data_IF_031530340818
#
_entry.id   IF_031530340818
#
_cell.length_a   1.000
_cell.length_b   1.000
_cell.length_c   1.000
_cell.angle_alpha   90.00
_cell.angle_beta   90.00
_cell.angle_gamma   90.00
#
_symmetry.space_group_name_H-M   'P 1'
#
loop_
_entity.id
_entity.type
_entity.pdbx_description
1 polymer ?
#
# COMPACT_ATOMS: atom_id res chain seq x y z
N UNK A 1 24.03 -6.28 -32.30
CA UNK A 1 23.76 -7.72 -32.41
C UNK A 1 24.53 -8.24 -33.91
N UNK A 2 24.20 -7.72 -34.82
CA UNK A 2 24.63 -8.32 -36.22
C UNK A 2 26.10 -8.67 -36.42
N UNK A 3 27.15 -7.80 -35.68
CA UNK A 3 28.55 -7.55 -35.71
C UNK A 3 28.87 -9.06 -34.90
N UNK A 4 28.42 -8.89 -33.83
CA UNK A 4 28.60 -9.66 -32.60
C UNK A 4 28.26 -11.68 -32.97
N UNK A 5 26.94 -11.89 -33.83
CA UNK A 5 26.53 -13.39 -34.18
C UNK A 5 27.81 -13.57 -35.00
N UNK A 6 28.28 -12.65 -35.92
CA UNK A 6 28.43 -12.80 -37.35
C UNK A 6 30.33 -13.28 -36.71
N UNK A 7 30.78 -12.52 -35.64
CA UNK A 7 32.03 -12.96 -34.97
C UNK A 7 32.06 -14.72 -34.74
N UNK A 8 30.68 -14.69 -33.47
CA UNK A 8 30.96 -15.90 -32.87
C UNK A 8 30.15 -17.25 -33.88
N UNK A 9 29.78 -16.66 -34.74
CA UNK A 9 29.59 -17.97 -35.57
C UNK A 9 31.29 -18.36 -36.57
N UNK A 10 31.94 -16.97 -37.14
CA UNK A 10 33.22 -17.02 -37.57
C UNK A 10 34.13 -18.11 -36.55
N UNK A 11 33.76 -17.90 -34.94
CA UNK A 11 34.46 -18.25 -34.55
C UNK A 11 34.46 -20.06 -34.19
N UNK A 12 32.62 -20.76 -34.21
CA UNK A 12 32.42 -21.71 -34.01
C UNK A 12 32.66 -22.07 -35.66
N UNK A 13 32.72 -21.71 -36.69
CA UNK A 13 33.53 -22.50 -37.73
C UNK A 13 35.13 -22.85 -37.81
N UNK A 14 35.71 -21.92 -37.12
CA UNK A 14 37.19 -21.99 -36.84
C UNK A 14 37.57 -23.14 -35.81
N UNK A 15 36.80 -23.17 -35.11
CA UNK A 15 36.73 -24.28 -34.19
C UNK A 15 36.33 -25.77 -34.66
N UNK A 16 35.84 -25.71 -35.96
CA UNK A 16 35.54 -26.74 -36.61
C UNK A 16 33.67 -27.48 -36.03
N UNK A 17 33.42 -26.70 -35.23
CA UNK A 17 31.87 -26.85 -34.53
C UNK A 17 30.65 -26.60 -35.46
N UNK A 18 30.94 -25.80 -36.56
CA UNK A 18 29.97 -25.86 -37.78
C UNK A 18 30.23 -25.70 -38.88
N UNK A 19 29.83 -26.49 -39.94
CA UNK A 19 31.17 -26.70 -41.76
C UNK A 19 30.22 -24.62 -42.26
N UNK A 20 31.03 -24.72 -43.68
CA UNK A 20 31.11 -23.69 -44.43
C UNK A 20 29.37 -23.29 -44.68
N UNK A 21 28.97 -24.24 -45.16
CA UNK A 21 27.51 -24.86 -45.43
C UNK A 21 26.78 -23.53 -44.29
N UNK A 22 26.77 -23.99 -43.03
CA UNK A 22 25.95 -24.15 -42.07
C UNK A 22 26.21 -22.84 -41.48
N UNK A 23 27.50 -21.91 -41.59
CA UNK A 23 28.11 -20.49 -41.50
C UNK A 23 27.65 -19.89 -42.58
N UNK A 24 27.36 -20.20 -43.65
CA UNK A 24 27.06 -19.40 -45.01
C UNK A 24 25.19 -18.94 -44.56
N UNK A 25 24.79 -20.14 -44.71
CA UNK A 25 23.19 -20.05 -44.52
C UNK A 25 23.04 -19.42 -43.02
N UNK A 26 23.75 -19.40 -41.71
CA UNK A 26 23.77 -18.32 -40.54
C UNK A 26 23.84 -16.91 -40.89
N UNK A 27 24.52 -16.61 -41.64
CA UNK A 27 25.10 -15.58 -41.92
C UNK A 27 23.48 -14.83 -42.62
N UNK A 28 22.45 -15.84 -43.80
CA UNK A 28 22.15 -15.08 -44.64
C UNK A 28 21.12 -15.46 -44.03
N UNK A 29 20.64 -15.68 -42.73
CA UNK A 29 19.01 -15.49 -41.70
C UNK A 29 19.11 -14.23 -40.95
N UNK A 30 18.08 -13.87 -41.09
CA UNK A 30 17.63 -11.81 -40.54
C UNK A 30 17.89 -12.71 -39.04
N UNK A 31 18.65 -11.66 -38.40
CA UNK A 31 18.23 -11.88 -37.25
C UNK A 31 17.14 -11.30 -36.27
N UNK A 32 16.01 -12.47 -36.20
CA UNK A 32 14.77 -12.08 -35.33
C UNK A 32 15.14 -11.45 -34.62
N UNK A 33 14.89 -10.38 -33.56
CA UNK A 33 14.82 -9.34 -32.69
C UNK A 33 13.93 -9.63 -32.09
N UNK A 34 13.29 -10.29 -30.94
CA UNK A 34 11.92 -10.21 -29.85
C UNK A 34 11.82 -8.73 -30.42
N UNK A 35 11.12 -8.50 -30.96
CA UNK A 35 10.14 -6.76 -30.54
C UNK A 35 10.34 -6.77 -29.43
N UNK A 36 10.98 -5.69 -28.45
CA UNK A 36 10.98 -5.49 -26.75
C UNK A 36 9.66 -5.72 -27.04
N UNK A 37 8.65 -6.44 -25.84
CA UNK A 37 7.97 -6.51 -25.45
C UNK A 37 7.82 -5.22 -24.38
N UNK A 38 7.00 -4.41 -25.26
CA UNK A 38 6.72 -2.68 -24.87
C UNK A 38 6.77 -2.73 -23.16
N UNK A 39 8.03 -2.05 -22.64
CA UNK A 39 8.13 -2.02 -21.16
C UNK A 39 6.68 -1.45 -20.66
N UNK A 40 5.87 -1.31 -21.41
CA UNK A 40 4.51 -1.12 -20.67
C UNK A 40 3.94 -1.33 -19.94
N UNK A 41 4.41 -3.07 -19.45
CA UNK A 41 3.80 -4.02 -18.43
C UNK A 41 4.57 -3.30 -17.44
N UNK A 42 5.32 -2.25 -16.75
CA UNK A 42 5.41 -1.65 -16.05
C UNK A 42 4.52 -1.45 -14.90
N UNK A 43 3.81 -2.08 -14.45
CA UNK A 43 2.91 -2.00 -12.89
C UNK A 43 3.61 -1.68 -12.09
N UNK A 44 3.18 -1.19 -10.96
CA UNK A 44 3.34 -0.68 -9.33
C UNK A 44 4.23 -2.22 -9.05
N UNK A 45 3.41 -3.38 -9.16
CA UNK A 45 3.60 -4.69 -8.63
C UNK A 45 4.72 -5.23 -9.04
N UNK A 46 5.08 -4.90 -10.50
CA UNK A 46 5.91 -5.26 -10.81
C UNK A 46 7.67 -5.16 -10.51
N UNK A 47 7.08 -3.30 -10.12
CA UNK A 47 8.39 -2.76 -9.67
C UNK A 47 8.53 -3.24 -8.17
N UNK A 48 7.77 -3.53 -7.76
CA UNK A 48 7.78 -4.16 -6.53
C UNK A 48 8.52 -5.48 -6.47
N UNK A 49 7.68 -6.33 -7.64
CA UNK A 49 9.06 -7.43 -7.63
C UNK A 49 10.27 -7.64 -7.72
N UNK A 50 10.71 -6.25 -8.86
CA UNK A 50 12.21 -6.06 -9.42
C UNK A 50 13.06 -6.17 -7.77
N UNK A 51 12.42 -5.15 -7.01
CA UNK A 51 13.08 -4.23 -5.97
C UNK A 51 13.28 -5.63 -4.95
N UNK A 52 12.38 -6.60 -4.58
CA UNK A 52 12.53 -7.45 -4.23
C UNK A 52 13.94 -8.75 -4.67
N UNK A 53 14.13 -8.79 -5.99
CA UNK A 53 14.27 -9.44 -6.46
C UNK A 53 16.60 -9.20 -6.27
N UNK A 54 16.26 -7.54 -6.32
CA UNK A 54 17.58 -6.75 -5.84
C UNK A 54 18.06 -7.14 -4.69
N UNK A 55 17.12 -7.09 -3.61
CA UNK A 55 17.29 -8.03 -2.43
C UNK A 55 17.44 -9.28 -2.64
N UNK A 56 17.22 -10.07 -3.09
CA UNK A 56 17.39 -12.14 -2.91
C UNK A 56 18.43 -12.38 -3.72
N UNK A 57 18.69 -11.75 -5.17
CA UNK A 57 19.61 -12.05 -6.09
C UNK A 57 20.80 -11.08 -6.11
N UNK A 58 22.20 -11.69 -6.40
CA UNK A 58 23.20 -11.06 -6.64
C UNK A 58 23.26 -10.24 -8.07
N UNK A 59 23.74 -9.01 -8.34
CA UNK A 59 23.59 -8.96 -9.80
C UNK A 59 23.74 -9.18 -10.60
N UNK A 60 24.66 -10.60 -10.72
CA UNK A 60 25.25 -11.04 -12.04
C UNK A 60 24.34 -12.25 -12.47
N UNK A 61 23.49 -13.09 -11.06
CA UNK A 61 22.77 -13.91 -11.45
C UNK A 61 21.41 -13.02 -12.46
N UNK A 62 20.88 -12.01 -11.94
CA UNK A 62 20.12 -10.91 -12.56
C UNK A 62 20.42 -10.87 -14.16
N UNK A 63 21.63 -10.69 -14.63
CA UNK A 63 22.22 -10.10 -15.72
C UNK A 63 22.55 -11.57 -16.40
N UNK A 64 22.80 -12.57 -16.08
CA UNK A 64 22.79 -13.94 -16.61
C UNK A 64 21.60 -14.21 -17.66
N UNK A 65 20.11 -13.61 -17.07
CA UNK A 65 18.95 -14.42 -17.02
C UNK A 65 18.98 -15.66 -17.01
N UNK A 66 17.39 -16.21 -17.83
CA UNK A 66 17.47 -18.01 -17.77
C UNK A 66 16.58 -17.68 -16.53
N UNK A 67 15.91 -16.58 -15.27
CA UNK A 67 15.82 -17.20 -14.62
C UNK A 67 13.76 -16.70 -14.44
N UNK A 68 12.94 -17.92 -14.19
CA UNK A 68 11.92 -17.54 -13.85
C UNK A 68 11.45 -17.42 -12.55
N UNK A 69 10.49 -16.23 -12.25
CA UNK A 69 10.19 -16.04 -11.00
C UNK A 69 8.44 -16.14 -10.80
N UNK A 70 8.21 -16.86 -9.73
CA UNK A 70 7.07 -17.19 -9.63
C UNK A 70 6.54 -16.12 -8.24
N UNK A 71 5.62 -15.39 -8.69
CA UNK A 71 4.93 -14.28 -7.90
C UNK A 71 3.52 -14.94 -7.22
N UNK A 72 2.81 -14.10 -6.22
CA UNK A 72 1.44 -14.16 -5.59
C UNK A 72 0.77 -13.49 -6.11
N UNK A 73 0.98 -12.76 -7.54
CA UNK A 73 -0.12 -12.00 -7.89
C UNK A 73 -0.91 -12.97 -8.70
N UNK A 74 -2.02 -12.01 -8.05
CA UNK A 74 -3.22 -12.78 -9.52
C UNK A 74 -3.59 -11.68 -10.30
N UNK A 75 -3.25 -11.78 -11.56
CA UNK A 75 -3.59 -11.25 -12.76
C UNK A 75 -4.83 -10.36 -12.47
N UNK A 76 -5.78 -11.26 -12.20
CA UNK A 76 -7.44 -10.82 -12.72
C UNK A 76 -7.83 -9.92 -11.10
N UNK A 77 -7.88 -10.16 -10.12
CA UNK A 77 -7.28 -9.23 -8.97
C UNK A 77 -7.01 -8.19 -9.04
N UNK A 78 -5.35 -8.28 -9.58
CA UNK A 78 -4.82 -7.12 -10.10
C UNK A 78 -5.39 -5.90 -10.83
N UNK A 79 -5.73 -6.26 -11.96
CA UNK A 79 -6.73 -5.18 -12.99
C UNK A 79 -8.15 -4.98 -12.76
N UNK A 80 -8.53 -5.85 -11.73
CA UNK A 80 -9.89 -5.22 -11.30
C UNK A 80 -9.51 -4.69 -9.86
N UNK A 81 -8.74 -4.51 -9.42
CA UNK A 81 -8.29 -3.72 -8.50
C UNK A 81 -8.06 -2.10 -8.52
N UNK A 82 -7.42 -2.29 -10.01
CA UNK A 82 -6.38 -0.89 -10.73
C UNK A 82 -7.87 -0.11 -11.22
N UNK A 83 -8.79 -0.92 -11.65
CA UNK A 83 -10.00 -0.54 -12.62
C UNK A 83 -11.21 0.05 -11.61
N UNK A 84 -11.52 -0.33 -10.28
CA UNK A 84 -12.09 -0.43 -9.67
C UNK A 84 -11.67 1.35 -8.78
N UNK A 85 -10.35 1.60 -8.33
CA UNK A 85 -9.72 2.67 -8.14
C UNK A 85 -9.90 3.87 -9.06
N UNK A 86 -9.71 3.11 -10.20
CA UNK A 86 -9.69 4.77 -11.76
C UNK A 86 -11.20 4.58 -11.30
N UNK A 87 -12.39 3.99 -11.55
CA UNK A 87 -13.60 4.47 -11.48
C UNK A 87 -14.30 4.89 -10.52
N UNK A 88 -13.62 4.79 -9.40
CA UNK A 88 -14.28 5.25 -7.97
C UNK A 88 -13.96 7.01 -7.86
N UNK A 89 -12.43 7.05 -8.47
CA UNK A 89 -11.95 8.38 -8.39
C UNK A 89 -12.40 9.50 -9.28
N UNK A 90 -12.68 9.00 -10.53
CA UNK A 90 -13.23 9.43 -11.27
C UNK A 90 -14.83 9.70 -11.43
N UNK A 91 -15.17 9.18 -10.88
CA UNK A 91 -16.78 9.68 -10.32
C UNK A 91 -16.10 10.31 -8.58
N UNK A 92 -15.18 10.14 -8.26
CA UNK A 92 -15.36 11.45 -7.32
C UNK A 92 -14.45 12.88 -7.76
N UNK A 93 -13.92 12.82 -8.62
CA UNK A 93 -13.58 13.86 -9.29
C UNK A 93 -14.51 14.60 -9.92
N UNK A 94 -15.70 14.40 -10.33
CA UNK A 94 -17.00 14.77 -10.81
C UNK A 94 -17.63 15.38 -10.41
N UNK A 95 -17.45 15.09 -8.86
CA UNK A 95 -18.58 15.56 -7.71
C UNK A 95 -18.40 17.20 -7.80
N UNK A 96 -19.35 17.65 -7.48
CA UNK A 96 -19.10 19.15 -7.37
C UNK A 96 -18.74 19.61 -5.85
N UNK A 97 -18.48 19.20 -4.94
CA UNK A 97 -18.09 19.32 -3.80
C UNK A 97 -16.79 19.45 -3.77
N UNK A 98 -16.29 17.99 -4.16
CA UNK A 98 -14.82 17.30 -5.07
C UNK A 98 -13.82 19.29 -5.59
N UNK A 99 -14.70 19.36 -6.25
CA UNK A 99 -14.29 20.29 -7.32
C UNK A 99 -14.20 21.78 -6.81
N UNK A 100 -15.09 22.33 -5.71
CA UNK A 100 -14.47 23.29 -5.12
C UNK A 100 -13.72 22.68 -3.85
N UNK A 101 -13.67 21.75 -2.87
CA UNK A 101 -12.38 21.74 -2.19
C UNK A 101 -11.41 21.88 -3.19
N UNK A 102 -10.59 20.80 -4.27
CA UNK A 102 -9.75 20.97 -5.04
C UNK A 102 -9.42 22.76 -5.16
N UNK A 103 -10.16 23.81 -5.65
CA UNK A 103 -10.29 24.84 -5.88
C UNK A 103 -9.88 25.63 -4.40
N UNK A 104 -10.27 25.60 -3.31
CA UNK A 104 -9.98 25.71 -2.03
C UNK A 104 -8.34 25.64 -1.83
N UNK A 105 -8.40 24.09 -1.88
CA UNK A 105 -6.92 23.54 -1.76
C UNK A 105 -6.02 24.84 -2.50
N UNK A 106 -6.25 24.81 -3.74
CA UNK A 106 -5.49 25.31 -4.82
C UNK A 106 -5.05 26.62 -3.99
N UNK A 107 -6.01 27.48 -4.06
CA UNK A 107 -5.79 28.75 -3.19
C UNK A 107 -5.27 29.07 -2.06
N UNK A 108 -5.09 27.80 -0.99
CA UNK A 108 -4.47 27.64 0.53
C UNK A 108 -2.76 27.67 -0.07
N UNK A 109 -2.68 26.79 -1.34
CA UNK A 109 -1.27 26.61 -1.50
C UNK A 109 -0.51 27.34 -2.38
N UNK A 110 -1.00 28.39 -2.97
CA UNK A 110 -0.76 29.56 -4.06
C UNK A 110 -0.48 30.37 -2.41
N UNK A 111 -1.30 30.80 -2.35
CA UNK A 111 -1.05 31.46 -0.68
C UNK A 111 -0.18 31.41 -0.16
N UNK A 112 0.41 29.91 -0.16
CA UNK A 112 1.45 29.85 1.02
C UNK A 112 2.91 29.66 0.32
N UNK A 113 2.66 29.83 -1.28
CA UNK A 113 4.23 29.51 -2.17
C UNK A 113 4.29 28.22 -2.63
N UNK A 114 3.82 27.46 -2.28
CA UNK A 114 4.14 25.92 -1.79
C UNK A 114 3.13 25.23 -3.32
N UNK A 115 2.70 25.47 -4.26
CA UNK A 115 2.30 25.27 -5.25
C UNK A 115 3.22 25.68 -6.79
N UNK A 116 3.51 25.17 -7.09
CA UNK A 116 4.28 24.58 -8.45
C UNK A 116 3.95 24.62 -9.71
N UNK A 117 2.53 23.80 -9.35
CA UNK A 117 1.68 23.17 -10.92
C UNK A 117 0.16 23.05 -10.29
N UNK A 118 -0.43 23.71 -10.79
CA UNK A 118 -1.99 24.05 -10.69
C UNK A 118 -2.48 22.46 -10.72
N UNK A 119 -3.67 21.84 -9.59
CA UNK A 119 -3.93 21.22 -9.29
C UNK A 119 -5.45 20.20 -10.11
N UNK A 120 -5.57 19.39 -10.85
CA UNK A 120 -6.45 19.47 -12.14
C UNK A 120 -7.07 18.15 -11.76
N UNK A 121 -7.79 17.96 -12.49
CA UNK A 121 -8.78 16.61 -12.57
C UNK A 121 -8.05 15.34 -12.85
N UNK A 122 -7.68 14.17 -13.43
CA UNK A 122 -7.42 13.51 -14.32
C UNK A 122 -7.68 13.62 -15.77
N UNK A 123 -9.14 13.94 -16.01
CA UNK A 123 -9.63 14.25 -17.55
C UNK A 123 -8.76 15.51 -17.84
N UNK A 124 -8.99 16.68 -17.12
CA UNK A 124 -8.18 17.96 -17.48
C UNK A 124 -6.34 17.89 -17.67
N UNK A 125 -6.13 16.75 -16.84
CA UNK A 125 -4.68 16.45 -17.31
C UNK A 125 -4.39 15.72 -18.68
N UNK A 126 -5.53 14.62 -18.60
CA UNK A 126 -5.29 14.15 -20.10
C UNK A 126 -5.58 14.97 -21.31
N UNK A 127 -6.39 15.83 -20.98
CA UNK A 127 -6.73 16.81 -22.08
C UNK A 127 -5.38 17.56 -22.44
N UNK A 128 -4.72 18.44 -21.86
CA UNK A 128 -3.60 18.82 -21.62
C UNK A 128 -2.41 18.64 -22.32
N UNK A 129 -2.62 17.04 -21.81
CA UNK A 129 -1.63 16.07 -22.40
C UNK A 129 -1.46 15.98 -24.13
N UNK A 130 -2.75 15.49 -24.18
CA UNK A 130 -3.02 15.72 -26.13
C UNK A 130 -2.92 16.86 -26.60
N UNK A 131 -3.37 17.82 -25.96
CA UNK A 131 -3.26 19.55 -26.74
C UNK A 131 -1.70 19.46 -26.72
N UNK A 132 -0.45 19.18 -25.59
CA UNK A 132 0.55 19.17 -25.98
C UNK A 132 1.10 18.40 -26.40
N UNK A 133 0.71 17.19 -26.86
CA UNK A 133 1.15 16.18 -27.73
C UNK A 133 0.96 16.50 -29.04
N UNK A 134 0.08 17.58 -29.37
CA UNK A 134 -0.34 17.81 -31.06
C UNK A 134 0.51 19.11 -31.21
N UNK A 135 0.87 19.26 -30.27
CA UNK A 135 2.32 20.63 -31.00
C UNK A 135 2.93 20.45 -31.60
N UNK A 136 3.45 21.22 -32.32
CA UNK A 136 4.94 21.40 -33.56
C UNK A 136 5.63 20.88 -32.86
N UNK A 137 6.91 20.34 -33.09
CA UNK A 137 8.41 19.83 -32.67
C UNK A 137 8.87 21.17 -31.59
N UNK A 138 9.13 22.33 -32.96
CA UNK A 138 9.70 23.37 -32.52
C UNK A 138 9.06 24.32 -31.21
N UNK A 139 7.59 24.00 -30.50
CA UNK A 139 6.84 24.71 -29.97
C UNK A 139 7.25 23.35 -28.59
N UNK A 140 7.22 22.21 -28.85
CA UNK A 140 7.42 21.51 -27.47
C UNK A 140 9.09 21.23 -27.04
N UNK A 141 9.75 21.85 -27.89
CA UNK A 141 11.22 22.04 -27.30
C UNK A 141 10.74 23.50 -26.40
N UNK A 142 9.94 24.22 -26.95
CA UNK A 142 9.74 25.83 -25.93
C UNK A 142 9.16 25.40 -24.61
N UNK A 143 8.49 24.53 -24.71
CA UNK A 143 7.57 23.99 -23.47
C UNK A 143 7.73 22.29 -23.05
N UNK A 144 7.17 22.36 -21.83
CA UNK A 144 7.42 21.42 -20.96
C UNK A 144 5.88 20.55 -21.32
N UNK A 145 5.99 19.03 -21.41
CA UNK A 145 4.94 18.29 -20.71
C UNK A 145 4.07 18.74 -19.54
N UNK A 146 2.74 18.82 -20.04
CA UNK A 146 2.15 19.01 -18.25
C UNK A 146 2.34 17.55 -17.61
N UNK A 147 2.64 18.13 -16.30
CA UNK A 147 2.56 17.28 -14.95
C UNK A 147 1.66 16.50 -14.60
N UNK A 148 1.58 15.14 -14.47
CA UNK A 148 0.14 14.68 -13.82
C UNK A 148 0.00 15.61 -12.32
N UNK A 149 -0.90 16.29 -11.96
CA UNK A 149 -1.06 16.61 -10.55
C UNK A 149 -2.90 16.69 -10.29
N UNK A 150 -3.17 15.61 -10.17
CA UNK A 150 -4.09 14.89 -9.85
C UNK A 150 -4.50 14.07 -8.87
N UNK A 151 -5.59 13.70 -8.06
CA UNK A 151 -5.57 13.02 -6.83
C UNK A 151 -5.44 11.60 -7.31
N UNK A 152 -4.43 11.05 -6.35
CA UNK A 152 -4.01 9.64 -6.43
C UNK A 152 -4.38 8.38 -5.76
N UNK A 153 -4.91 7.58 -5.70
CA UNK A 153 -5.10 6.44 -4.70
C UNK A 153 -4.34 5.00 -4.44
N UNK A 154 -4.57 4.80 -3.84
CA UNK A 154 -3.63 3.05 -3.59
C UNK A 154 -4.28 1.97 -3.08
N UNK A 155 -4.14 0.53 -3.49
CA UNK A 155 -4.30 -0.66 -2.65
C UNK A 155 -3.36 -1.50 -2.58
N UNK A 156 -4.07 -2.20 -1.87
CA UNK A 156 -2.73 -3.51 -1.55
C UNK A 156 -4.19 -4.36 -1.35
N UNK A 157 -4.41 -5.74 -1.93
CA UNK A 157 -5.08 -6.86 -1.47
C UNK A 157 -3.85 -8.34 -1.00
N UNK A 158 -3.80 -8.88 0.12
CA UNK A 158 -3.31 -9.80 1.09
C UNK A 158 -4.04 -10.46 1.38
N UNK A 159 -3.65 -12.43 1.12
CA UNK A 159 -4.08 -13.25 1.35
C UNK A 159 -4.00 -13.26 3.15
N UNK A 160 -4.70 -13.04 4.26
CA UNK A 160 -4.58 -13.28 5.42
C UNK A 160 -3.76 -14.54 5.80
N UNK A 161 -3.86 -15.09 5.76
CA UNK A 161 -3.61 -16.94 6.30
C UNK A 161 -1.81 -16.69 5.94
N UNK A 162 -1.79 -16.59 4.42
CA UNK A 162 -0.55 -16.65 4.39
C UNK A 162 0.88 -15.70 3.85
N UNK A 163 0.12 -14.20 3.91
CA UNK A 163 0.90 -13.47 3.56
C UNK A 163 0.75 -12.90 2.05
N UNK A 164 0.71 -13.75 1.36
CA UNK A 164 0.79 -13.30 -0.27
C UNK A 164 0.45 -12.52 -0.65
N UNK A 165 1.09 -11.35 -1.43
CA UNK A 165 0.51 -10.18 -1.91
C UNK A 165 -0.01 -10.75 -3.33
N UNK A 166 -1.48 -10.25 -3.55
CA UNK A 166 -2.48 -10.69 -4.37
C UNK A 166 -2.38 -9.49 -5.32
N UNK A 167 -2.53 -8.65 -5.03
CA UNK A 167 -2.72 -7.04 -6.35
C UNK A 167 -1.99 -6.35 -5.13
N UNK A 168 -1.53 -5.23 -5.88
CA UNK A 168 -0.45 -3.50 -5.32
C UNK A 168 -0.42 -2.95 -6.06
N UNK A 169 -1.56 -2.25 -6.29
CA UNK A 169 -1.85 -0.68 -6.95
C UNK A 169 -1.06 0.48 -6.23
N UNK A 170 -0.11 1.12 -6.46
CA UNK A 170 0.66 2.26 -5.84
C UNK A 170 0.07 3.55 -6.71
N UNK A 171 -0.65 3.95 -7.57
CA UNK A 171 -1.17 4.87 -8.04
C UNK A 171 -2.38 4.35 -9.74
N UNK A 172 -2.83 5.96 -9.94
CA UNK A 172 -3.65 5.55 -10.69
C UNK A 172 -2.97 5.16 -12.19
N UNK A 173 -1.96 5.40 -12.34
CA UNK A 173 -1.19 5.18 -13.82
C UNK A 173 0.35 4.95 -13.36
N UNK A 174 0.85 4.10 -13.56
CA UNK A 174 2.57 3.78 -13.18
C UNK A 174 3.12 4.65 -14.38
N UNK A 175 2.96 4.71 -15.30
CA UNK A 175 3.89 5.26 -16.22
C UNK A 175 3.85 7.04 -16.29
N UNK A 176 2.69 7.53 -15.56
CA UNK A 176 2.43 8.89 -15.29
C UNK A 176 3.24 9.20 -13.83
N UNK A 177 3.18 8.24 -12.74
CA UNK A 177 3.48 8.60 -11.46
C UNK A 177 3.87 7.22 -11.04
N UNK A 178 5.69 7.69 -10.87
CA UNK A 178 6.90 6.07 -10.57
C UNK A 178 6.59 5.93 -8.88
N UNK A 179 6.03 6.43 -8.38
CA UNK A 179 5.61 6.95 -6.63
C UNK A 179 4.68 5.49 -6.80
N UNK A 180 5.09 4.81 -5.96
CA UNK A 180 4.54 3.26 -5.75
C UNK A 180 3.52 3.72 -4.29
N UNK A 181 2.75 4.67 -4.12
CA UNK A 181 2.23 4.31 -3.20
C UNK A 181 1.54 3.74 -1.72
N UNK A 182 1.29 2.67 -2.37
CA UNK A 182 1.19 1.07 -1.55
C UNK A 182 2.14 0.59 -0.86
N UNK A 183 3.55 1.16 -1.21
CA UNK A 183 4.45 0.70 -0.23
C UNK A 183 5.62 2.34 0.13
N UNK A 184 5.50 3.12 -0.38
CA UNK A 184 6.34 4.46 -0.01
C UNK A 184 5.82 5.22 0.34
N UNK A 185 4.17 5.65 0.30
CA UNK A 185 3.65 6.55 0.87
C UNK A 185 3.46 6.51 2.39
N UNK A 186 4.01 7.40 3.49
CA UNK A 186 3.38 6.77 4.99
C UNK A 186 2.61 8.13 4.89
N UNK A 187 1.88 7.96 5.53
CA UNK A 187 0.61 8.74 6.57
C UNK A 187 0.20 8.14 7.96
N UNK A 188 -0.08 9.49 8.43
CA UNK A 188 -0.62 8.93 9.66
C UNK A 188 -2.02 8.25 9.76
N UNK A 189 -2.11 7.28 10.33
CA UNK A 189 -3.36 6.14 10.28
C UNK A 189 -4.39 6.58 10.37
N UNK A 190 -4.55 7.66 11.80
CA UNK A 190 -5.32 7.74 12.54
C UNK A 190 -6.32 7.20 13.41
N UNK A 191 -7.89 6.85 12.92
CA UNK A 191 -8.43 6.22 13.69
C UNK A 191 -7.99 4.61 13.43
N UNK A 192 -7.67 3.86 12.21
CA UNK A 192 -7.30 2.97 11.77
C UNK A 192 -6.59 2.02 12.92
N UNK A 193 -5.54 3.06 13.43
CA UNK A 193 -4.85 2.83 14.72
C UNK A 193 -5.59 1.95 15.96
N UNK A 194 -6.67 2.52 16.61
CA UNK A 194 -7.71 2.17 17.35
C UNK A 194 -7.29 0.34 17.44
N UNK A 195 -7.65 -0.16 16.96
CA UNK A 195 -7.63 -1.52 17.20
C UNK A 195 -6.81 -1.97 18.12
N UNK A 196 -5.63 -1.43 17.57
CA UNK A 196 -4.53 -2.41 18.25
C UNK A 196 -4.40 -1.78 19.45
N UNK A 197 -4.88 -0.78 19.69
CA UNK A 197 -5.17 -0.45 21.47
C UNK A 197 -5.93 -0.93 21.98
N UNK A 198 -7.06 -1.35 21.38
CA UNK A 198 -8.36 -2.04 22.40
C UNK A 198 -7.57 -3.63 22.23
N UNK A 199 -7.01 -4.12 20.90
CA UNK A 199 -6.56 -5.24 21.32
C UNK A 199 -5.46 -5.29 22.17
N UNK A 200 -4.47 -4.52 22.42
CA UNK A 200 -3.53 -4.26 23.98
C UNK A 200 -4.01 -4.29 25.05
N UNK A 201 -5.32 -3.17 25.15
CA UNK A 201 -6.26 -3.65 25.95
C UNK A 201 -7.04 -5.03 26.51
N UNK A 202 -7.15 -5.63 25.67
CA UNK A 202 -8.06 -6.82 25.77
C UNK A 202 -6.95 -7.91 25.84
N UNK A 203 -5.59 -8.00 25.38
CA UNK A 203 -4.50 -9.14 26.16
C UNK A 203 -4.40 -8.90 27.32
N UNK A 204 -4.46 -7.66 28.19
CA UNK A 204 -4.49 -7.49 29.17
C UNK A 204 -5.33 -7.82 30.46
N UNK A 205 -6.40 -8.61 29.66
CA UNK A 205 -7.89 -9.77 30.32
C UNK A 205 -8.98 -8.86 30.67
N UNK A 206 -8.96 -7.33 30.36
CA UNK A 206 -10.42 -6.71 30.06
C UNK A 206 -11.00 -7.56 29.10
N UNK A 207 -12.72 -6.90 29.21
CA UNK A 207 -13.46 -7.51 28.36
C UNK A 207 -14.22 -5.99 27.54
N UNK A 208 -15.00 -6.60 26.29
CA UNK A 208 -15.91 -5.48 25.03
C UNK A 208 -16.73 -4.72 26.38
N UNK A 209 -16.92 -5.64 27.24
CA UNK A 209 -18.38 -4.50 28.14
C UNK A 209 -17.89 -3.57 29.17
N UNK A 210 -16.23 -3.81 29.60
CA UNK A 210 -15.83 -2.72 30.90
C UNK A 210 -16.27 -1.54 30.41
N UNK A 211 -16.25 -1.19 31.37
CA UNK A 211 -17.16 0.25 31.14
C UNK A 211 -15.98 1.54 31.34
N UNK A 212 -16.19 1.92 29.97
CA UNK A 212 -15.29 3.63 29.83
C UNK A 212 -15.84 4.83 29.68
N UNK A 213 -15.36 5.96 30.38
CA UNK A 213 -16.20 6.90 30.33
C UNK A 213 -15.71 8.08 28.12
N UNK A 214 -16.66 8.32 28.30
CA UNK A 214 -16.72 9.19 26.80
C UNK A 214 -16.91 10.04 26.89
N UNK A 215 -16.79 10.76 28.26
CA UNK A 215 -16.83 12.48 28.71
C UNK A 215 -15.63 13.06 28.29
N UNK A 216 -15.52 14.51 28.81
CA UNK A 216 -14.56 15.13 28.37
C UNK A 216 -13.84 14.99 29.05
N UNK A 217 -12.30 15.09 28.47
CA UNK A 217 -10.87 14.07 28.91
C UNK A 217 -10.75 15.62 29.86
N UNK A 218 -10.53 15.25 31.17
CA UNK A 218 -10.05 16.58 31.96
C UNK A 218 -8.40 16.73 31.67
N UNK A 219 -7.80 18.37 31.67
CA UNK A 219 -6.37 18.55 32.12
C UNK A 219 -5.95 17.77 33.25
N UNK A 220 -4.66 17.01 32.98
CA UNK A 220 -4.11 16.02 33.77
C UNK A 220 -4.36 14.78 33.61
N UNK A 221 -5.88 14.10 33.33
CA UNK A 221 -6.25 13.09 33.36
C UNK A 221 -5.07 12.25 32.60
N UNK A 222 -4.56 12.64 31.75
CA UNK A 222 -3.81 11.45 30.57
C UNK A 222 -2.07 11.54 30.90
N UNK A 223 -2.14 10.52 31.19
CA UNK A 223 -0.48 10.32 31.73
C UNK A 223 0.69 10.99 31.04
N UNK A 224 1.45 11.69 31.13
CA UNK A 224 2.59 11.88 30.12
C UNK A 224 1.88 13.32 29.17
N UNK A 225 0.42 13.54 29.32
CA UNK A 225 -0.32 14.70 28.23
C UNK A 225 -1.04 15.37 28.97
N UNK A 226 -0.58 16.05 29.99
CA UNK A 226 -1.41 17.49 31.27
C UNK A 226 -2.11 17.87 30.75
N UNK A 227 -1.62 19.03 29.32
CA UNK A 227 -2.45 19.80 28.84
C UNK A 227 -3.32 19.77 27.77
N UNK A 228 -3.25 18.25 27.76
CA UNK A 228 -3.74 17.63 26.62
C UNK A 228 -5.03 17.16 26.81
N UNK A 229 -6.49 18.25 26.04
CA UNK A 229 -7.71 17.10 26.37
C UNK A 229 -8.48 16.88 24.65
N UNK A 230 -7.99 15.79 24.31
CA UNK A 230 -8.75 15.59 22.62
C UNK A 230 -10.12 15.80 22.57
N UNK A 231 -10.98 15.79 21.45
CA UNK A 231 -12.00 15.96 21.56
C UNK A 231 -12.79 14.85 20.74
N UNK A 232 -14.32 14.14 21.02
CA UNK A 232 -15.02 13.46 19.91
C UNK A 232 -14.66 14.05 18.85
N UNK A 233 -15.04 13.52 17.37
CA UNK A 233 -14.90 14.26 15.91
C UNK A 233 -16.40 14.76 16.18
N UNK A 234 -17.39 14.35 16.30
CA UNK A 234 -18.74 15.05 16.42
C UNK A 234 -19.08 16.02 17.55
N UNK A 235 -18.37 16.04 18.40
CA UNK A 235 -18.28 17.04 19.57
C UNK A 235 -18.88 16.72 20.51
N UNK A 236 -20.03 15.12 20.64
CA UNK A 236 -20.75 14.88 21.22
C UNK A 236 -20.26 14.12 22.98
N UNK A 237 -21.00 13.32 23.87
CA UNK A 237 -20.13 12.61 24.84
C UNK A 237 -21.35 11.89 25.38
N UNK A 238 -21.13 10.81 25.76
CA UNK A 238 -21.98 9.83 26.10
C UNK A 238 -22.22 9.25 27.20
N UNK A 239 -21.34 9.46 28.34
CA UNK A 239 -21.02 8.98 29.99
C UNK A 239 -20.58 8.13 29.67
N UNK A 240 -20.70 7.11 30.62
CA UNK A 240 -20.58 5.54 30.85
C UNK A 240 -20.75 4.50 30.39
N UNK A 241 -19.85 4.29 28.74
CA UNK A 241 -20.30 2.93 28.14
C UNK A 241 -19.37 2.00 27.81
N UNK A 242 -19.49 0.85 27.66
CA UNK A 242 -18.77 -0.25 27.01
C UNK A 242 -17.65 -0.07 26.14
N UNK A 243 -16.79 -0.40 26.49
CA UNK A 243 -15.36 -0.35 25.61
C UNK A 243 -15.27 -0.32 24.32
N UNK A 244 -16.39 -1.93 23.71
CA UNK A 244 -16.93 -1.97 21.98
C UNK A 244 -17.59 -1.00 21.51
N UNK A 245 -18.72 0.51 22.25
CA UNK A 245 -19.25 1.25 21.88
C UNK A 245 -17.95 2.11 20.92
N UNK A 246 -16.95 2.53 22.26
CA UNK A 246 -15.61 3.49 21.82
C UNK A 246 -15.00 2.84 20.37
N UNK A 247 -15.27 1.31 20.27
CA UNK A 247 -14.14 1.05 18.96
C UNK A 247 -15.76 1.32 17.89
N UNK A 248 -16.55 0.61 17.90
CA UNK A 248 -17.46 0.71 16.82
C UNK A 248 -17.54 2.08 16.46
N UNK A 249 -17.92 2.77 17.05
CA UNK A 249 -18.15 4.72 17.13
C UNK A 249 -17.18 5.49 17.11
N UNK A 250 -15.66 5.00 17.20
CA UNK A 250 -14.35 5.98 16.46
C UNK A 250 -14.17 6.64 17.77
N UNK A 251 -14.86 6.62 19.05
CA UNK A 251 -14.55 7.61 19.68
C UNK A 251 -13.13 7.99 20.39
N UNK A 252 -13.26 8.95 20.70
CA UNK A 252 -11.51 9.44 20.28
C UNK A 252 -11.17 9.47 22.17
N UNK A 253 -12.14 9.96 23.08
CA UNK A 253 -11.93 10.04 24.41
C UNK A 253 -11.86 8.91 24.99
N UNK A 254 -12.72 7.51 24.83
CA UNK A 254 -12.46 6.39 25.05
C UNK A 254 -11.10 5.55 24.80
N UNK A 255 -10.89 5.65 23.45
CA UNK A 255 -9.67 5.26 22.97
C UNK A 255 -8.50 5.87 23.53
N UNK A 256 -8.25 7.16 23.78
CA UNK A 256 -7.28 7.87 24.88
C UNK A 256 -7.51 7.49 26.12
N UNK A 257 -8.26 6.94 27.25
CA UNK A 257 -8.58 6.83 28.23
C UNK A 257 -8.06 4.89 28.17
N UNK A 258 -8.58 4.19 27.22
CA UNK A 258 -8.02 2.47 26.90
C UNK A 258 -7.13 2.52 26.54
N UNK A 259 -6.03 3.62 25.58
CA UNK A 259 -5.01 4.05 25.15
C UNK A 259 -4.17 3.94 26.98
N UNK A 260 -4.22 4.73 27.55
CA UNK A 260 -3.82 5.28 28.71
C UNK A 260 -3.50 4.26 29.97
N UNK A 261 -4.52 3.41 30.14
CA UNK A 261 -5.19 2.03 30.97
C UNK A 261 -3.90 0.92 30.43
N UNK A 262 -3.88 0.56 28.76
CA UNK A 262 -3.23 -0.40 28.35
C UNK A 262 -1.77 0.22 28.45
N UNK A 263 -1.43 1.47 28.68
CA UNK A 263 -0.19 1.80 28.66
C UNK A 263 0.57 1.92 27.32
N UNK A 264 1.38 3.06 27.00
CA UNK A 264 2.01 3.30 25.97
C UNK A 264 2.72 2.65 25.55
N UNK A 265 3.61 2.42 26.31
CA UNK A 265 5.08 1.16 25.88
C UNK A 265 4.38 -0.04 25.21
N UNK A 266 3.32 -0.29 25.80
CA UNK A 266 2.65 -2.14 25.74
C UNK A 266 2.15 -1.86 23.96
N UNK A 267 1.27 -0.33 23.58
CA UNK A 267 0.24 -0.52 22.44
C UNK A 267 1.34 -0.17 21.35
N UNK A 268 2.80 0.28 21.60
CA UNK A 268 3.69 0.78 20.67
C UNK A 268 4.46 -0.84 20.51
N UNK A 269 4.97 -1.68 21.52
CA UNK A 269 5.15 -2.96 21.49
C UNK A 269 4.34 -3.96 20.86
N UNK A 270 3.09 -4.04 20.92
CA UNK A 270 2.09 -4.62 20.07
C UNK A 270 1.95 -4.24 18.69
N UNK A 271 2.19 -2.42 18.43
CA UNK A 271 1.59 -2.44 17.23
C UNK A 271 3.37 -2.72 16.34
N UNK A 272 4.34 -2.88 17.16
CA UNK A 272 5.81 -3.08 15.97
C UNK A 272 5.71 -4.46 15.80
N UNK A 273 4.89 -5.50 16.72
CA UNK A 273 4.79 -6.59 16.65
C UNK A 273 3.89 -7.06 15.56
N UNK A 274 2.69 -5.91 15.38
CA UNK A 274 1.85 -6.40 14.36
C UNK A 274 2.30 -5.61 12.65
N UNK A 275 3.86 -5.30 12.67
CA UNK A 275 4.39 -4.51 11.56
C UNK A 275 4.85 -3.21 11.15
N UNK A 276 3.60 -2.22 12.25
CA UNK A 276 4.21 -0.53 12.23
C UNK A 276 6.10 -0.71 12.39
N UNK A 277 6.31 -0.17 11.24
CA UNK A 277 7.94 0.35 11.95
C UNK A 277 8.00 1.71 11.84
N UNK A 278 9.16 1.70 11.58
CA UNK A 278 9.70 3.70 11.42
C UNK A 278 9.69 4.52 12.84
N UNK A 279 9.95 5.85 12.53
CA UNK A 279 10.15 6.58 13.59
C UNK A 279 8.67 6.84 14.15
N UNK A 280 8.46 6.76 15.66
CA UNK A 280 7.28 6.56 16.47
C UNK A 280 7.91 8.18 17.42
N UNK A 281 6.28 8.81 17.81
CA UNK A 281 6.33 10.08 18.53
C UNK A 281 5.80 9.08 19.88
N UNK A 282 6.65 9.18 20.99
CA UNK A 282 6.18 8.35 22.20
C UNK A 282 5.03 9.30 23.05
N UNK A 283 4.33 9.62 22.25
CA UNK A 283 3.10 10.60 23.38
C UNK A 283 1.67 9.75 23.63
N UNK A 284 0.97 10.62 24.03
CA UNK A 284 -0.24 9.71 24.00
C UNK A 284 -1.33 10.08 22.86
N UNK A 285 -1.02 11.32 21.75
CA UNK A 285 -1.42 11.58 20.78
C UNK A 285 -0.80 9.94 19.85
N UNK A 286 -0.42 9.31 20.21
CA UNK A 286 -0.66 7.92 19.64
C UNK A 286 -1.76 7.69 19.56
N UNK A 287 -2.55 7.37 20.84
CA UNK A 287 -4.63 6.88 20.90
C UNK A 287 -4.93 7.57 19.71
N UNK A 288 -4.61 8.30 19.14
CA UNK A 288 -5.33 8.83 17.61
C UNK A 288 -4.87 8.57 16.47
N UNK A 289 -3.90 8.04 16.68
CA UNK A 289 -3.23 7.07 15.38
C UNK A 289 -2.14 8.34 14.56
N UNK A 290 -0.87 9.14 15.53
CA UNK A 290 0.15 9.58 14.57
C UNK A 290 0.75 9.04 14.19
N UNK A 291 0.98 7.46 14.22
CA UNK A 291 1.79 6.99 13.60
C UNK A 291 1.71 6.51 12.15
N UNK A 292 2.76 7.08 11.32
CA UNK A 292 2.84 7.05 9.84
C UNK A 292 3.31 5.50 9.39
N UNK A 293 2.24 4.71 8.09
CA UNK A 293 2.22 3.78 7.87
C UNK A 293 1.64 3.76 6.21
N UNK A 294 2.48 2.54 5.50
CA UNK A 294 2.13 2.43 4.24
C UNK A 294 0.59 2.05 4.19
N UNK A 295 -0.49 1.65 3.07
CA UNK A 295 -1.49 0.38 2.81
C UNK A 295 -1.01 -0.70 3.30
N UNK A 296 0.46 -0.90 2.58
CA UNK A 296 1.01 -2.46 3.11
C UNK A 296 1.28 -2.62 4.16
N UNK A 297 1.55 -1.59 5.03
CA UNK A 297 1.97 -2.01 6.65
C UNK A 297 0.62 -1.83 7.30
N UNK A 298 -0.28 -1.33 6.87
CA UNK A 298 -2.06 -1.71 7.53
C UNK A 298 -2.70 -2.99 7.43
N UNK A 299 -2.57 -3.28 6.00
CA UNK A 299 -3.20 -4.45 5.26
C UNK A 299 -2.61 -5.59 6.47
N UNK A 300 -0.92 -5.90 6.23
CA UNK A 300 0.00 -6.45 6.96
C UNK A 300 -0.63 -6.67 8.04
N UNK A 301 -0.95 -5.35 8.87
CA UNK A 301 -1.16 -5.43 10.52
C UNK A 301 -2.28 -5.93 11.12
N UNK A 302 -3.26 -5.70 9.96
CA UNK A 302 -4.66 -6.09 10.25
C UNK A 302 -5.31 -7.46 9.88
N UNK A 303 -4.22 -8.17 9.28
CA UNK A 303 -4.14 -10.00 9.01
C UNK A 303 -4.23 -10.14 11.21
N UNK A 304 -3.60 -9.29 11.53
CA UNK A 304 -3.86 -10.42 12.82
C UNK A 304 -5.71 -10.72 13.67
N UNK A 305 -5.72 -9.81 13.45
CA UNK A 305 -7.48 -10.09 13.39
C UNK A 305 -8.24 -11.18 12.77
N UNK A 306 -7.97 -10.85 11.89
CA UNK A 306 -8.37 -12.15 10.82
C UNK A 306 -7.52 -13.83 10.63
N UNK A 307 -6.22 -13.66 11.71
CA UNK A 307 -5.93 -14.85 12.04
C UNK A 307 -5.51 -15.35 13.47
N UNK A 308 -6.36 -14.68 14.87
CA UNK A 308 -6.49 -15.17 15.72
C UNK A 308 -5.07 -14.66 16.52
N UNK A 309 -5.01 -13.30 16.24
CA UNK A 309 -3.70 -12.78 16.57
C UNK A 309 -2.32 -13.34 16.02
N UNK A 310 -2.18 -13.60 14.81
CA UNK A 310 -0.72 -13.89 14.10
C UNK A 310 -0.99 -13.23 12.92
N UNK A 311 0.47 -12.66 12.96
CA UNK A 311 0.27 -11.91 11.50
C UNK A 311 1.68 -12.89 10.46
N UNK A 312 1.41 -13.19 9.16
CA UNK A 312 2.12 -13.69 8.29
C UNK A 312 3.16 -12.75 8.16
N UNK A 313 3.98 -12.47 7.18
CA UNK A 313 4.64 -11.33 6.90
C UNK A 313 4.57 -12.04 5.33
N UNK A 314 4.19 -10.15 4.77
CA UNK A 314 4.24 -10.12 3.16
C UNK A 314 5.27 -10.83 2.52
N UNK A 315 4.92 -10.90 1.27
CA UNK A 315 5.95 -11.74 0.52
C UNK A 315 4.84 -11.57 -0.74
N UNK A 316 5.98 -11.31 -1.77
CA UNK A 316 4.92 -11.25 -3.19
C UNK A 316 6.27 -12.49 -4.39
N UNK A 317 7.30 -12.99 -4.10
CA UNK A 317 8.17 -13.53 -4.60
C UNK A 317 7.86 -14.92 -4.17
N UNK A 318 7.11 -15.57 -4.57
CA UNK A 318 6.96 -17.21 -3.82
C UNK A 318 8.45 -18.01 -3.69
N UNK A 319 8.66 -18.36 -5.32
CA UNK A 319 10.16 -18.88 -5.50
C UNK A 319 9.91 -18.71 -6.66
N UNK A 320 11.91 -19.15 -7.29
CA UNK A 320 12.34 -18.50 -8.32
C UNK A 320 12.92 -19.77 -9.14
N UNK A 321 13.09 -20.25 -10.64
CA UNK A 321 13.42 -21.36 -10.92
C UNK A 321 14.63 -21.09 -11.64
N UNK A 322 15.62 -21.74 -12.53
CA UNK A 322 15.99 -21.42 -13.72
C UNK A 322 15.39 -22.08 -14.79
N UNK A 323 16.04 -21.85 -15.94
CA UNK A 323 14.98 -22.32 -17.20
C UNK A 323 14.97 -23.64 -17.76
N UNK A 324 15.56 -24.62 -16.60
CA UNK A 324 15.36 -25.97 -16.62
C UNK A 324 14.75 -26.19 -15.42
N UNK A 325 13.94 -25.54 -14.83
CA UNK A 325 12.94 -25.66 -13.51
C UNK A 325 13.66 -25.89 -12.37
N UNK A 326 14.78 -25.83 -12.29
CA UNK A 326 15.50 -25.93 -11.13
C UNK A 326 15.19 -25.03 -9.89
N UNK A 327 15.05 -24.97 -8.48
CA UNK A 327 14.94 -24.37 -7.65
C UNK A 327 16.08 -23.59 -7.57
N UNK A 328 16.16 -21.99 -7.63
CA UNK A 328 17.08 -21.33 -7.18
C UNK A 328 16.70 -20.88 -5.98
N UNK A 329 15.36 -20.13 -5.43
CA UNK A 329 15.39 -20.23 -4.09
C UNK A 329 13.80 -20.19 -4.06
N UNK A 330 13.03 -20.24 -2.98
CA UNK A 330 12.11 -20.49 -2.09
C UNK A 330 11.85 -19.43 -1.04
N UNK A 331 10.80 -19.06 -1.15
CA UNK A 331 10.42 -18.31 0.68
C UNK A 331 10.63 -19.10 1.61
N UNK A 332 11.14 -18.53 2.70
CA UNK A 332 10.62 -18.48 3.97
C UNK A 332 9.34 -17.87 4.43
N UNK A 333 7.97 -18.87 4.57
CA UNK A 333 6.99 -18.11 5.04
C UNK A 333 6.92 -17.71 6.63
N UNK A 334 6.99 -16.86 7.28
CA UNK A 334 7.56 -16.49 8.77
C UNK A 334 5.88 -15.94 9.16
N UNK A 335 5.69 -16.77 10.85
CA UNK A 335 4.55 -15.99 11.17
C UNK A 335 4.96 -15.54 12.75
N UNK A 336 4.25 -14.48 12.96
CA UNK A 336 4.45 -13.94 14.48
C UNK A 336 3.31 -14.03 15.09
N UNK A 337 3.20 -14.49 16.34
CA UNK A 337 2.28 -14.13 17.36
C UNK A 337 2.22 -12.54 18.00
N UNK A 338 1.38 -11.95 17.87
CA UNK A 338 0.84 -10.45 18.24
C UNK A 338 0.19 -10.36 19.34
N UNK A 339 -1.08 -11.11 19.11
CA UNK A 339 -1.79 -11.50 20.11
C UNK A 339 -2.48 -12.63 20.46
N UNK A 340 -2.77 -13.06 21.95
CA UNK A 340 -3.65 -14.24 22.06
C UNK A 340 -4.80 -14.10 21.45
N UNK A 341 -5.70 -15.31 20.99
CA UNK A 341 -6.63 -15.44 20.00
C UNK A 341 -7.56 -15.00 21.19
N UNK A 342 -7.75 -14.84 22.12
CA UNK A 342 -8.58 -14.05 22.68
C UNK A 342 -8.70 -12.74 22.34
N UNK A 343 -8.03 -12.35 22.73
CA UNK A 343 -8.05 -10.53 22.22
C UNK A 343 -8.39 -10.35 20.74
N UNK A 344 -7.55 -10.72 19.90
CA UNK A 344 -7.80 -11.27 18.68
C UNK A 344 -9.47 -11.21 18.08
N UNK A 345 -9.98 -11.94 18.64
CA UNK A 345 -11.14 -12.60 18.73
C UNK A 345 -12.19 -11.36 18.82
N UNK A 346 -12.14 -10.84 20.41
CA UNK A 346 -13.14 -10.16 20.77
C UNK A 346 -12.70 -8.63 19.84
N UNK A 347 -11.70 -8.39 19.63
CA UNK A 347 -11.04 -7.12 18.45
C UNK A 347 -11.95 -7.40 17.23
N UNK A 348 -11.53 -8.37 16.31
CA UNK A 348 -12.86 -9.08 15.35
C UNK A 348 -13.91 -8.89 15.63
N UNK A 349 -14.61 -9.30 16.66
CA UNK A 349 -15.88 -9.29 16.93
C UNK A 349 -16.10 -7.71 17.09
N UNK A 350 -15.83 -6.84 17.36
CA UNK A 350 -16.02 -5.59 17.61
C UNK A 350 -16.32 -4.82 16.03
N UNK A 351 -15.26 -4.82 15.32
CA UNK A 351 -14.51 -4.54 14.39
C UNK A 351 -16.00 -5.08 12.96
N UNK A 352 -16.45 -6.20 13.45
CA UNK A 352 -17.49 -6.76 12.30
C UNK A 352 -18.89 -5.85 12.81
N UNK A 353 -19.07 -5.07 13.88
CA UNK A 353 -19.73 -4.18 14.46
C UNK A 353 -19.67 -2.85 13.55
N UNK A 354 -18.24 -2.59 13.48
CA UNK A 354 -18.17 -1.15 12.67
C UNK A 354 -19.08 -0.83 11.39
N UNK A 355 -19.06 -1.91 10.46
CA UNK A 355 -19.19 -2.34 9.43
C UNK A 355 -20.79 -2.74 9.28
N UNK A 356 -21.95 -2.66 10.38
CA UNK A 356 -23.43 -3.26 10.73
C UNK A 356 -23.55 -2.03 10.73
N UNK A 357 -25.50 -1.53 10.27
CA UNK A 357 -26.13 -0.44 10.67
C UNK A 357 -25.96 0.30 12.37
N UNK A 358 -25.24 1.56 12.39
CA UNK A 358 -25.06 1.92 13.21
C UNK A 358 -23.66 2.21 13.68
N UNK A 359 -22.63 1.35 12.87
CA UNK A 359 -21.18 1.47 13.17
C UNK A 359 -20.74 2.60 11.95
N UNK A 360 -19.48 3.18 12.23
CA UNK A 360 -19.08 3.79 11.30
C UNK A 360 -18.28 3.47 9.93
N UNK A 361 -18.81 2.81 9.14
CA UNK A 361 -18.38 2.00 8.28
C UNK A 361 -20.06 1.49 7.78
N UNK A 362 -20.92 1.45 8.23
CA UNK A 362 -22.10 0.85 8.15
C UNK A 362 -23.08 0.98 6.59
N UNK A 363 -22.37 1.54 5.89
CA UNK A 363 -23.01 1.98 4.88
C UNK A 363 -22.74 0.62 3.88
N UNK A 364 -21.84 0.01 4.02
CA UNK A 364 -20.93 -1.30 3.31
C UNK A 364 -22.43 -2.22 3.60
N UNK A 365 -22.93 -1.84 4.24
CA UNK A 365 -24.16 -3.44 4.62
C UNK A 365 -25.10 -3.13 2.95
N UNK A 366 -25.18 -1.68 2.24
CA UNK A 366 -26.00 -1.60 1.44
C UNK A 366 -24.96 -2.10 0.13
N UNK A 367 -24.33 -2.44 0.34
CA UNK A 367 -23.43 -3.01 -0.87
C UNK A 367 -23.13 -4.56 -0.95
N UNK A 368 -23.81 -5.50 0.09
CA UNK A 368 -24.24 -6.96 0.15
C UNK A 368 -22.71 -7.27 1.26
N UNK A 369 -22.56 -6.67 1.97
CA UNK A 369 -20.98 -7.37 3.06
C UNK A 369 -21.58 -7.18 4.85
#
# INVERSE_FOLDING_TARGET
AKKVRDIVLGLLKNEGKITEVQYQAALAEPIATRTPQSRSEENYAMGLVRRELDAILEEEDIRLGGLVVHTTLDLDLQNATLDAINKHMDALEARKDFKKHLASLQARREKRGILKNKLTTKAEYEASLAAWKALPAEQKEKTQPPMPNYIQSAAVVMDNATGALLAVVGGRDAEESKLNRAIQSRRQTGSLFKPFIYATFFQQGNSADTRISDDRIAYGEIRGAANWSPRNSDGTYRGMKPASFGLILSRNTMSVRIGNRAGLSNVIQSAQLAGFHGNISRTPALYLGTWEASPLDIASAYSVFANGGVRPTPYIIDHITDSQGQPRFAITKSKRTVYSQRAANITSSILQQVCKPGGTAGKITALGF
#
